data_IF_977012273269
#
_entry.id   IF_977012273269
#
_cell.length_a   1.000
_cell.length_b   1.000
_cell.length_c   1.000
_cell.angle_alpha   90.00
_cell.angle_beta   90.00
_cell.angle_gamma   90.00
#
_symmetry.space_group_name_H-M   'P 1'
#
loop_
_entity.id
_entity.type
_entity.pdbx_description
1 polymer ?
#
# COMPACT_ATOMS: atom_id res chain seq x y z
N UNK A 1 -7.27 -14.52 -28.28
CA UNK A 1 -7.43 -13.13 -29.12
C UNK A 1 -6.09 -12.72 -28.79
N UNK A 2 -4.70 -12.53 -29.70
CA UNK A 2 -3.66 -11.45 -29.33
C UNK A 2 -3.58 -10.37 -29.09
N UNK A 3 -5.26 -9.66 -29.31
CA UNK A 3 -5.09 -8.11 -29.87
C UNK A 3 -4.61 -7.31 -29.12
N UNK A 4 -5.05 -7.67 -27.74
CA UNK A 4 -4.79 -6.52 -26.43
C UNK A 4 -4.28 -7.40 -25.21
N UNK A 5 -3.27 -8.18 -25.43
CA UNK A 5 -2.92 -8.65 -24.04
C UNK A 5 -2.04 -7.27 -23.52
N UNK A 6 -1.14 -6.70 -24.02
CA UNK A 6 -0.51 -5.70 -23.19
C UNK A 6 -1.86 -4.49 -22.42
N UNK A 7 -3.21 -4.55 -23.00
CA UNK A 7 -3.90 -3.83 -22.21
C UNK A 7 -4.29 -4.57 -21.01
N UNK A 8 -4.57 -5.78 -21.54
CA UNK A 8 -5.35 -6.72 -20.02
C UNK A 8 -3.59 -6.36 -18.99
N UNK A 9 -2.70 -6.97 -19.22
CA UNK A 9 -1.69 -6.72 -18.63
C UNK A 9 -1.00 -5.71 -17.70
N UNK A 10 -1.75 -4.72 -18.56
CA UNK A 10 -1.18 -3.32 -17.59
C UNK A 10 -2.84 -2.78 -16.75
N UNK A 11 -4.08 -3.01 -17.19
CA UNK A 11 -4.99 -3.05 -16.47
C UNK A 11 -4.87 -3.54 -15.22
N UNK A 12 -4.88 -5.06 -15.39
CA UNK A 12 -4.57 -5.35 -13.79
C UNK A 12 -3.68 -4.69 -13.21
N UNK A 13 -2.46 -4.81 -13.50
CA UNK A 13 -0.96 -3.76 -13.08
C UNK A 13 -1.73 -2.82 -12.36
N UNK A 14 -2.52 -1.87 -12.98
CA UNK A 14 -2.54 -0.27 -12.63
C UNK A 14 -3.81 -0.47 -11.45
N UNK A 15 -4.67 -1.41 -11.68
CA UNK A 15 -5.55 -1.40 -10.75
C UNK A 15 -4.69 -2.10 -8.81
N UNK A 16 -3.83 -3.35 -9.48
CA UNK A 16 -3.36 -4.06 -8.21
C UNK A 16 -2.32 -2.98 -7.29
N UNK A 17 -2.05 -2.10 -8.36
CA UNK A 17 -0.23 -1.71 -7.45
C UNK A 17 -1.03 -0.58 -6.88
N UNK A 18 -2.30 0.51 -7.60
CA UNK A 18 -2.47 1.22 -6.50
C UNK A 18 -3.10 1.10 -5.04
N UNK A 19 -3.62 -0.30 -5.52
CA UNK A 19 -4.82 -0.59 -3.98
C UNK A 19 -3.50 -1.03 -3.26
N UNK A 20 -2.35 -1.84 -3.66
CA UNK A 20 -1.09 -1.49 -2.82
C UNK A 20 -0.69 -0.48 -1.81
N UNK A 21 0.24 0.41 -2.59
CA UNK A 21 0.37 1.61 -2.27
C UNK A 21 -0.66 2.63 -1.34
N UNK A 22 -2.04 2.43 -1.67
CA UNK A 22 -2.88 3.18 -1.10
C UNK A 22 -3.93 2.54 0.16
N UNK A 23 -3.98 1.60 0.11
CA UNK A 23 -5.23 0.88 0.95
C UNK A 23 -5.04 0.02 1.62
N UNK A 24 -4.61 0.27 3.06
CA UNK A 24 -4.36 -0.97 3.82
C UNK A 24 -5.15 -2.04 3.72
N UNK A 25 -4.67 -3.14 4.38
CA UNK A 25 -3.90 -3.81 5.16
C UNK A 25 -2.83 -4.33 4.64
N UNK A 26 -2.19 -3.90 3.45
CA UNK A 26 -0.82 -4.33 3.27
C UNK A 26 -0.03 -3.32 3.89
N UNK A 27 1.20 -3.96 4.67
CA UNK A 27 1.90 -3.41 5.02
C UNK A 27 2.64 -1.75 5.30
N UNK A 28 2.97 -1.41 3.79
CA UNK A 28 3.53 -0.11 4.03
C UNK A 28 2.36 0.81 3.94
N UNK A 29 0.79 0.68 3.21
CA UNK A 29 0.21 2.02 3.70
C UNK A 29 -0.46 1.72 5.17
N UNK A 30 -0.38 0.75 6.11
CA UNK A 30 -0.96 0.23 7.15
C UNK A 30 0.13 0.70 8.39
N UNK A 31 1.43 0.57 8.02
CA UNK A 31 2.43 1.53 8.92
C UNK A 31 2.39 2.74 8.40
N UNK A 32 2.02 3.53 7.34
CA UNK A 32 2.22 5.16 7.10
C UNK A 32 1.05 5.48 8.25
N UNK A 33 -0.41 4.86 8.05
CA UNK A 33 -1.40 5.26 9.36
C UNK A 33 -1.06 5.08 10.20
N UNK A 34 -0.45 4.37 10.84
CA UNK A 34 0.16 4.05 12.30
C UNK A 34 1.02 4.65 12.64
N UNK A 35 2.16 5.08 11.92
CA UNK A 35 3.01 6.11 12.35
C UNK A 35 2.44 7.55 12.58
N UNK A 36 1.04 7.65 11.67
CA UNK A 36 0.70 9.12 11.60
C UNK A 36 -0.48 9.30 12.39
N UNK A 37 -0.66 8.10 13.08
CA UNK A 37 -2.19 8.13 13.99
C UNK A 37 -3.14 8.12 12.90
N UNK A 38 -3.63 7.81 11.88
CA UNK A 38 -4.64 7.74 11.34
C UNK A 38 -5.06 6.62 11.32
N UNK A 39 -6.94 7.45 11.39
CA UNK A 39 -7.71 6.09 11.54
C UNK A 39 -7.53 5.33 10.20
N UNK A 40 -7.53 3.81 10.32
CA UNK A 40 -6.90 2.68 9.36
C UNK A 40 -8.27 3.27 8.37
N UNK A 41 -9.66 3.17 9.14
CA UNK A 41 -10.86 3.12 7.63
C UNK A 41 -10.80 4.46 6.85
N UNK A 42 -10.41 5.30 7.51
CA UNK A 42 -10.44 6.69 6.84
C UNK A 42 -9.51 6.71 5.87
N UNK A 43 -8.36 6.20 5.85
CA UNK A 43 -7.22 5.51 5.38
C UNK A 43 -7.56 4.91 3.77
N UNK A 44 -8.35 3.94 4.27
CA UNK A 44 -9.30 2.98 3.41
C UNK A 44 -9.93 3.81 2.72
N UNK A 45 -10.87 4.57 2.92
CA UNK A 45 -11.40 5.21 1.98
C UNK A 45 -10.98 6.38 1.33
N UNK A 46 -9.76 7.37 1.82
CA UNK A 46 -9.62 8.34 0.75
C UNK A 46 -8.39 7.49 -0.03
N UNK A 47 -7.91 6.24 0.44
CA UNK A 47 -6.93 5.16 -0.59
C UNK A 47 -7.98 4.96 -1.64
N UNK A 48 -9.23 4.57 -1.73
CA UNK A 48 -9.94 3.85 -2.72
C UNK A 48 -10.35 5.10 -3.51
N UNK A 49 -10.56 6.34 -3.05
CA UNK A 49 -11.37 7.71 -4.06
C UNK A 49 -9.88 8.26 -4.70
N UNK A 50 -8.25 8.50 -4.49
CA UNK A 50 -7.73 8.96 -4.40
C UNK A 50 -7.45 7.65 -5.66
N UNK A 51 -6.79 6.41 -5.40
CA UNK A 51 -6.30 5.01 -5.67
C UNK A 51 -7.26 5.22 -7.14
N UNK A 52 -8.64 4.95 -7.25
CA UNK A 52 -9.46 4.61 -8.31
C UNK A 52 -9.48 5.62 -9.53
N UNK A 53 -9.08 7.34 -8.99
CA UNK A 53 -9.23 8.35 -9.91
C UNK A 53 -7.32 8.06 -9.95
N UNK A 54 -6.34 7.92 -9.80
CA UNK A 54 -4.75 7.80 -10.10
C UNK A 54 -5.20 6.19 -11.22
N UNK A 55 -5.34 5.51 -10.52
CA UNK A 55 -5.83 4.12 -11.59
C UNK A 55 -6.48 4.28 -12.94
N UNK A 56 -7.02 5.05 -12.90
CA UNK A 56 -7.80 5.80 -14.43
C UNK A 56 -7.09 6.14 -15.13
N UNK A 57 -5.91 7.21 -14.68
CA UNK A 57 -4.87 7.66 -15.58
C UNK A 57 -3.94 6.47 -15.74
N UNK A 58 -3.98 5.35 -15.12
CA UNK A 58 -2.78 4.94 -15.95
C UNK A 58 -3.59 3.25 -16.72
N UNK A 59 -4.91 3.60 -16.54
CA UNK A 59 -5.84 3.00 -17.72
C UNK A 59 -6.33 3.78 -18.69
N UNK A 60 -6.11 4.55 -18.80
CA UNK A 60 -5.68 5.76 -20.13
C UNK A 60 -4.46 5.65 -21.06
N UNK A 61 -3.34 5.53 -20.08
CA UNK A 61 -2.50 4.90 -20.13
C UNK A 61 -1.73 3.65 -21.11
N UNK A 62 -2.52 3.29 -20.54
CA UNK A 62 -2.47 1.61 -21.00
C UNK A 62 -3.39 1.44 -22.33
N UNK A 63 -4.42 1.91 -22.80
CA UNK A 63 -5.39 2.08 -23.58
C UNK A 63 -4.47 2.87 -25.00
N UNK A 64 -3.86 4.03 -24.88
CA UNK A 64 -2.60 4.75 -25.35
C UNK A 64 -1.76 3.48 -26.15
N UNK A 65 -1.08 3.10 -25.28
CA UNK A 65 0.22 2.49 -24.85
C UNK A 65 -0.11 1.07 -26.10
N UNK A 66 -1.18 0.33 -25.48
CA UNK A 66 -1.75 -0.78 -26.26
C UNK A 66 -1.96 -0.17 -28.06
N UNK A 67 -2.57 0.52 -28.36
CA UNK A 67 -2.53 1.12 -29.27
C UNK A 67 -1.14 1.59 -30.04
N UNK A 68 0.04 1.93 -29.50
CA UNK A 68 1.06 2.06 -29.52
C UNK A 68 2.72 1.32 -29.93
N UNK A 69 2.11 0.20 -29.37
CA UNK A 69 2.89 -0.78 -28.82
C UNK A 69 2.15 -2.57 -28.90
N UNK A 70 2.90 -3.27 -29.70
CA UNK A 70 1.86 -4.40 -29.87
C UNK A 70 3.23 -5.44 -29.30
N UNK A 71 2.57 -5.97 -28.20
CA UNK A 71 3.84 -6.64 -27.15
C UNK A 71 3.08 -8.07 -27.63
N UNK A 72 4.08 -8.95 -28.46
CA UNK A 72 3.37 -10.23 -28.35
C UNK A 72 3.19 -11.09 -27.36
N UNK A 73 3.05 -11.98 -27.08
CA UNK A 73 2.26 -13.01 -26.22
C UNK A 73 3.33 -13.91 -26.54
N UNK A 74 4.58 -14.02 -25.60
CA UNK A 74 5.84 -15.20 -25.99
C UNK A 74 5.06 -16.41 -25.01
N UNK A 75 5.41 -17.56 -25.51
CA UNK A 75 5.30 -18.53 -24.77
C UNK A 75 6.16 -19.09 -23.72
N UNK A 76 7.06 -17.95 -23.21
CA UNK A 76 8.36 -18.32 -22.81
C UNK A 76 7.97 -18.39 -21.25
N UNK A 77 6.84 -18.17 -20.85
CA UNK A 77 6.77 -18.35 -19.27
C UNK A 77 6.99 -19.72 -18.98
N UNK A 78 8.23 -20.03 -18.72
CA UNK A 78 8.73 -21.47 -18.10
C UNK A 78 7.86 -22.13 -17.50
N UNK A 79 6.74 -22.85 -18.02
CA UNK A 79 6.02 -23.70 -17.64
C UNK A 79 6.33 -25.00 -16.49
N UNK A 80 7.73 -25.13 -15.86
CA UNK A 80 8.27 -25.71 -15.19
C UNK A 80 7.54 -25.58 -13.50
N UNK A 81 6.67 -24.25 -13.49
CA UNK A 81 5.99 -23.92 -12.39
C UNK A 81 4.81 -23.45 -12.87
N UNK A 82 3.97 -24.16 -13.76
CA UNK A 82 2.60 -24.19 -13.87
C UNK A 82 1.94 -24.38 -12.96
N UNK A 83 0.52 -23.92 -12.56
CA UNK A 83 -0.17 -24.98 -11.93
C UNK A 83 -0.79 -26.39 -12.29
N UNK A 84 -0.35 -26.51 -13.58
CA UNK A 84 -0.46 -27.57 -14.50
C UNK A 84 0.31 -28.59 -14.15
N UNK A 85 1.84 -28.25 -14.01
CA UNK A 85 3.25 -29.25 -13.49
C UNK A 85 2.80 -29.60 -12.25
N UNK A 86 2.17 -28.73 -11.64
CA UNK A 86 1.89 -29.56 -9.73
C UNK A 86 0.20 -29.99 -9.46
N UNK A 87 0.08 -30.76 -10.99
CA UNK A 87 -1.32 -31.59 -11.32
C UNK A 87 -0.90 -32.52 -10.55
N UNK A 88 -0.98 -32.66 -9.04
CA UNK A 88 -1.01 -33.66 -7.81
C UNK A 88 -0.74 -33.45 -6.76
N UNK A 89 -0.44 -32.24 -6.42
CA UNK A 89 -0.63 -31.34 -5.11
C UNK A 89 -2.19 -31.09 -4.96
N UNK A 90 -2.44 -31.44 -3.19
CA UNK A 90 -3.61 -31.38 -2.97
C UNK A 90 -3.66 -29.53 -2.50
N UNK A 91 -4.04 -28.49 -3.68
CA UNK A 91 -4.04 -26.99 -3.43
C UNK A 91 -5.01 -26.75 -2.88
N UNK A 92 -5.07 -25.48 -1.80
CA UNK A 92 -5.79 -25.31 -1.25
C UNK A 92 -7.40 -24.42 -2.18
N UNK A 93 -8.69 -24.54 -2.11
CA UNK A 93 -9.40 -24.15 -3.02
C UNK A 93 -9.51 -22.43 -2.98
N UNK A 94 -9.88 -21.69 -3.91
CA UNK A 94 -9.71 -20.27 -4.04
C UNK A 94 -10.44 -19.48 -2.83
N UNK A 95 -11.35 -19.76 -2.23
CA UNK A 95 -11.98 -19.04 -1.09
C UNK A 95 -11.28 -19.32 0.01
N UNK A 96 -9.88 -20.51 0.27
CA UNK A 96 -9.39 -20.63 1.13
C UNK A 96 -7.77 -20.03 1.21
N UNK A 97 -7.27 -19.94 0.07
CA UNK A 97 -6.47 -18.95 -0.18
C UNK A 97 -6.22 -17.40 0.13
N UNK A 98 -7.61 -16.81 -0.58
CA UNK A 98 -8.09 -15.47 -0.42
C UNK A 98 -8.39 -15.12 1.15
N UNK A 99 -8.27 -16.21 2.16
CA UNK A 99 -9.08 -15.75 3.42
C UNK A 99 -7.95 -15.31 3.95
N UNK A 100 -6.57 -15.46 3.96
CA UNK A 100 -5.76 -14.76 5.12
C UNK A 100 -5.50 -13.11 4.24
N UNK A 101 -6.20 -12.65 3.17
CA UNK A 101 -6.03 -11.25 3.07
C UNK A 101 -7.80 -10.93 3.11
N UNK A 102 -8.63 -11.54 2.82
CA UNK A 102 -9.97 -11.25 3.06
C UNK A 102 -10.40 -10.89 4.61
N UNK A 103 -9.76 -11.96 5.37
CA UNK A 103 -9.78 -11.24 7.08
C UNK A 103 -9.62 -10.63 7.29
N UNK A 104 -8.66 -10.05 7.43
CA UNK A 104 -8.32 -8.56 8.06
C UNK A 104 -8.81 -7.77 7.15
N UNK A 105 -9.05 -7.62 5.94
CA UNK A 105 -9.72 -6.42 4.80
C UNK A 105 -11.37 -6.72 5.96
N UNK A 106 -12.32 -7.37 6.04
CA UNK A 106 -13.50 -7.57 6.31
C UNK A 106 -12.95 -7.24 8.08
N UNK A 107 -12.42 -7.47 9.00
CA UNK A 107 -12.51 -7.30 10.48
C UNK A 107 -12.30 -5.70 10.68
N UNK A 108 -11.65 -5.11 10.12
CA UNK A 108 -11.01 -3.69 9.79
C UNK A 108 -12.09 -2.82 9.35
N UNK A 109 -12.73 -3.16 8.50
CA UNK A 109 -14.08 -2.52 7.50
C UNK A 109 -15.18 -2.86 8.59
N UNK A 110 -15.45 -4.12 9.19
CA UNK A 110 -16.53 -4.00 10.65
C UNK A 110 -16.22 -2.88 11.58
N UNK A 111 -15.45 -2.99 12.21
CA UNK A 111 -14.43 -1.89 13.06
C UNK A 111 -15.45 -0.36 12.09
N UNK A 112 -14.84 -0.05 11.06
CA UNK A 112 -15.01 1.36 10.68
C UNK A 112 -16.42 1.38 10.83
N UNK A 113 -17.23 0.49 10.43
CA UNK A 113 -19.00 0.35 10.21
C UNK A 113 -19.63 0.56 11.50
N UNK A 114 -18.93 -0.08 12.41
CA UNK A 114 -19.16 -0.13 13.94
C UNK A 114 -18.99 1.60 14.31
N UNK A 115 -18.12 2.33 14.50
CA UNK A 115 -17.63 3.43 14.22
C UNK A 115 -18.43 4.73 13.61
N UNK A 116 -18.42 4.55 12.56
CA UNK A 116 -19.23 5.52 12.12
C UNK A 116 -20.41 5.20 12.23
N UNK A 117 -21.20 3.93 12.61
CA UNK A 117 -22.75 3.93 12.49
C UNK A 117 -23.44 4.37 14.17
N UNK A 118 -22.29 3.94 15.12
CA UNK A 118 -22.43 4.85 16.58
C UNK A 118 -22.53 6.31 16.60
N UNK A 119 -22.32 6.99 15.41
CA UNK A 119 -22.63 7.89 15.08
C UNK A 119 -24.10 9.12 14.95
N UNK A 120 -24.80 7.28 14.19
CA UNK A 120 -26.61 7.63 14.83
C UNK A 120 -27.04 7.39 15.78
N UNK A 121 -28.08 8.17 16.63
CA UNK A 121 -28.83 7.84 17.29
C UNK A 121 -29.46 6.46 18.14
N UNK A 122 -29.92 5.73 16.66
CA UNK A 122 -30.55 3.89 17.00
C UNK A 122 -29.51 3.12 17.33
N UNK A 123 -28.64 2.90 16.59
CA UNK A 123 -27.24 2.34 16.58
C UNK A 123 -26.67 2.52 17.73
N UNK A 124 -26.48 3.46 18.32
CA UNK A 124 -25.56 4.08 19.31
C UNK A 124 -26.36 3.64 20.53
N UNK A 125 -27.65 3.63 20.55
CA UNK A 125 -28.46 3.09 21.55
C UNK A 125 -28.15 1.52 21.80
N UNK A 126 -28.26 0.93 20.82
CA UNK A 126 -27.77 -0.48 20.94
C UNK A 126 -26.96 -1.24 20.85
N UNK A 127 -25.91 -0.87 20.72
CA UNK A 127 -24.39 -0.57 20.90
C UNK A 127 -24.18 -0.38 22.35
N UNK A 128 -24.96 0.07 23.12
CA UNK A 128 -24.69 0.83 24.70
C UNK A 128 -25.38 -0.66 25.66
N UNK A 129 -26.70 -0.82 24.68
CA UNK A 129 -27.46 -1.81 25.33
C UNK A 129 -26.00 -3.61 25.05
N UNK A 130 -25.73 -3.34 24.11
CA UNK A 130 -24.90 -4.34 23.66
C UNK A 130 -23.51 -4.42 24.11
N UNK A 131 -23.24 -3.53 25.12
CA UNK A 131 -21.60 -2.80 25.36
C UNK A 131 -20.61 -4.14 25.05
N UNK A 132 -20.87 -5.62 25.69
CA UNK A 132 -20.07 -6.88 25.36
C UNK A 132 -19.67 -6.74 23.33
N UNK A 133 -20.68 -7.02 23.09
CA UNK A 133 -20.40 -7.52 21.91
C UNK A 133 -20.08 -6.19 20.50
N UNK A 134 -19.89 -5.24 21.01
CA UNK A 134 -19.82 -3.82 20.77
C UNK A 134 -17.63 -3.95 21.06
N UNK A 135 -17.77 -4.46 22.25
CA UNK A 135 -16.43 -4.22 22.83
C UNK A 135 -15.60 -5.70 22.06
N UNK A 136 -16.34 -6.69 21.92
CA UNK A 136 -16.03 -8.07 20.87
C UNK A 136 -15.44 -7.46 19.84
N UNK A 137 -16.35 -6.85 19.05
CA UNK A 137 -16.00 -7.06 18.01
C UNK A 137 -15.03 -5.85 17.43
N UNK A 138 -14.98 -4.66 18.83
CA UNK A 138 -13.79 -3.70 18.27
C UNK A 138 -12.07 -4.30 18.47
N UNK A 139 -12.64 -5.43 19.35
CA UNK A 139 -11.39 -5.85 19.66
C UNK A 139 -10.26 -7.05 18.49
N UNK A 140 -12.18 -7.65 17.64
CA UNK A 140 -11.49 -8.34 16.47
C UNK A 140 -11.21 -7.30 15.80
N UNK A 141 -11.57 -5.88 15.45
CA UNK A 141 -11.51 -4.81 13.88
C UNK A 141 -9.89 -4.54 14.70
N UNK A 142 -9.33 -4.30 15.71
CA UNK A 142 -7.97 -3.93 15.87
C UNK A 142 -7.05 -4.78 15.25
N UNK A 143 -6.57 -3.85 14.56
CA UNK A 143 -4.88 -4.22 13.21
C UNK A 143 -4.22 -5.10 14.06
N UNK A 144 -3.87 -5.29 15.20
CA UNK A 144 -3.10 -6.09 15.51
C UNK A 144 -3.66 -7.54 15.87
N UNK A 145 -4.92 -7.35 16.08
CA UNK A 145 -5.71 -8.74 16.34
C UNK A 145 -5.57 -9.55 14.97
N UNK A 146 -6.71 -8.26 14.28
CA UNK A 146 -7.01 -8.95 12.60
C UNK A 146 -6.20 -9.32 12.06
N UNK A 147 -4.71 -9.18 11.92
CA UNK A 147 -3.55 -9.09 11.56
C UNK A 147 -3.05 -10.26 12.10
N UNK A 148 -3.02 -10.68 13.44
CA UNK A 148 -2.62 -11.99 14.14
C UNK A 148 -3.21 -13.11 13.72
N UNK A 149 -4.51 -12.92 13.74
CA UNK A 149 -5.52 -13.81 13.08
C UNK A 149 -5.47 -14.60 11.84
N UNK A 150 -4.93 -13.47 10.67
CA UNK A 150 -4.56 -13.81 9.54
C UNK A 150 -3.51 -14.15 9.20
N UNK A 151 -2.37 -14.35 10.03
CA UNK A 151 -1.23 -14.63 10.42
C UNK A 151 -1.31 -16.43 10.98
N UNK A 152 -2.30 -16.41 11.63
CA UNK A 152 -2.45 -18.11 12.51
C UNK A 152 -3.27 -18.82 10.99
N UNK A 153 -4.03 -17.84 10.65
CA UNK A 153 -4.92 -18.72 9.52
C UNK A 153 -3.70 -19.69 8.09
N UNK A 154 -3.12 -17.95 7.85
CA UNK A 154 -1.89 -18.52 6.79
C UNK A 154 -0.67 -19.61 7.17
N UNK A 155 -0.66 -19.48 8.44
CA UNK A 155 0.29 -20.84 9.56
C UNK A 155 -0.42 -22.21 9.38
N UNK A 156 -1.53 -21.96 9.96
CA UNK A 156 -2.47 -23.01 9.33
C UNK A 156 -2.56 -23.79 8.38
N UNK A 157 -3.43 -22.69 7.44
CA UNK A 157 -2.67 -23.15 5.68
C UNK A 157 -1.31 -23.93 4.99
N UNK A 158 -0.39 -23.37 5.60
CA UNK A 158 0.83 -23.54 5.29
C UNK A 158 1.22 -25.06 5.82
N UNK A 159 0.82 -25.38 7.10
CA UNK A 159 1.10 -26.67 7.63
C UNK A 159 0.06 -27.67 7.14
N UNK A 160 -1.28 -27.61 6.74
CA UNK A 160 -2.34 -28.01 5.92
C UNK A 160 -1.50 -28.65 4.55
N UNK A 161 -0.99 -27.37 3.69
CA UNK A 161 -1.40 -27.45 2.36
C UNK A 161 0.22 -27.50 1.71
N UNK A 162 1.50 -27.74 2.80
CA UNK A 162 2.92 -27.32 2.37
C UNK A 162 2.91 -29.11 3.09
N UNK A 163 3.64 -30.11 2.38
CA UNK A 163 3.82 -31.19 3.87
C UNK A 163 5.17 -31.30 3.92
N UNK A 164 6.20 -30.97 3.04
CA UNK A 164 7.57 -30.41 3.42
C UNK A 164 7.48 -29.42 4.98
N UNK A 165 8.42 -29.81 5.51
CA UNK A 165 8.74 -29.15 6.58
C UNK A 165 10.06 -28.54 6.14
N UNK A 166 10.65 -28.57 5.51
CA UNK A 166 11.71 -27.72 4.67
C UNK A 166 11.24 -26.55 4.36
N UNK A 167 10.26 -26.86 3.45
CA UNK A 167 9.43 -25.73 2.12
C UNK A 167 8.57 -24.37 3.12
N UNK A 168 8.19 -25.31 4.29
CA UNK A 168 7.36 -24.31 5.41
C UNK A 168 8.86 -23.52 6.26
N UNK A 169 9.49 -24.08 6.81
CA UNK A 169 10.61 -23.22 7.28
C UNK A 169 11.04 -22.45 6.44
N UNK A 170 11.49 -22.60 4.89
CA UNK A 170 12.21 -21.56 3.83
C UNK A 170 10.74 -20.38 4.10
N UNK A 171 9.66 -21.05 3.74
CA UNK A 171 8.68 -19.78 3.56
C UNK A 171 9.11 -18.95 5.27
N UNK A 172 8.56 -19.62 6.06
CA UNK A 172 8.18 -18.71 7.68
C UNK A 172 9.95 -17.24 7.24
N UNK A 173 11.01 -18.41 7.02
CA UNK A 173 12.23 -17.62 7.27
C UNK A 173 12.45 -16.39 5.94
N UNK A 174 11.73 -16.71 5.06
CA UNK A 174 11.46 -15.54 3.99
C UNK A 174 10.51 -14.25 4.37
N UNK A 175 9.50 -14.82 5.08
CA UNK A 175 8.61 -13.73 5.98
C UNK A 175 8.97 -13.29 6.85
N UNK A 176 9.85 -13.50 8.10
CA UNK A 176 10.32 -13.23 9.06
C UNK A 176 11.57 -12.54 8.10
N UNK A 177 12.38 -12.44 7.55
CA UNK A 177 13.50 -11.77 7.41
C UNK A 177 13.25 -10.28 6.28
N UNK A 178 11.56 -10.21 5.51
CA UNK A 178 10.95 -9.41 4.86
C UNK A 178 10.64 -8.47 6.04
N UNK A 179 10.02 -9.03 6.99
CA UNK A 179 9.74 -8.30 8.46
C UNK A 179 10.67 -7.79 9.41
N UNK A 180 11.83 -8.13 9.26
CA UNK A 180 12.92 -7.64 10.11
C UNK A 180 13.36 -6.63 9.17
N UNK A 181 13.67 -6.85 8.24
CA UNK A 181 14.40 -5.48 7.25
C UNK A 181 13.34 -3.68 7.42
N UNK A 182 11.77 -4.22 7.64
CA UNK A 182 11.16 -3.47 8.36
C UNK A 182 11.10 -2.79 9.22
N UNK A 183 11.04 -3.73 10.53
CA UNK A 183 11.19 -3.11 11.70
C UNK A 183 12.49 -2.31 11.82
N UNK A 184 13.68 -2.52 11.41
CA UNK A 184 14.89 -2.12 11.28
C UNK A 184 14.93 -0.65 10.77
N UNK A 185 14.22 -0.43 9.75
CA UNK A 185 14.13 0.47 8.81
C UNK A 185 13.47 1.53 9.34
N UNK A 186 12.54 0.97 10.06
CA UNK A 186 11.09 1.69 10.81
C UNK A 186 11.91 2.32 12.16
N UNK A 187 12.48 1.77 12.69
CA UNK A 187 13.28 2.07 14.18
C UNK A 187 14.45 3.22 13.89
N UNK A 188 15.17 3.07 12.72
CA UNK A 188 16.09 3.40 12.27
C UNK A 188 15.22 5.29 12.02
N UNK A 189 14.22 5.14 10.78
CA UNK A 189 13.71 6.80 10.61
C UNK A 189 12.85 7.23 11.97
N UNK A 190 12.58 6.56 13.26
CA UNK A 190 12.37 7.16 14.40
C UNK A 190 13.05 7.46 15.17
N UNK A 191 14.48 6.89 14.95
CA UNK A 191 15.89 7.40 15.72
C UNK A 191 16.38 8.74 14.86
N UNK A 192 16.38 8.88 13.60
CA UNK A 192 16.81 9.73 12.92
C UNK A 192 15.42 11.27 12.95
N UNK A 193 14.32 10.99 13.16
CA UNK A 193 13.14 11.54 13.32
C UNK A 193 13.71 12.39 14.82
N UNK A 194 14.10 11.60 15.55
CA UNK A 194 13.89 12.15 17.04
C UNK A 194 15.70 13.07 17.46
N UNK A 195 16.19 12.94 16.58
CA UNK A 195 17.57 13.55 16.24
C UNK A 195 17.20 15.06 15.45
N UNK A 196 16.19 15.24 14.28
CA UNK A 196 15.36 15.69 13.98
C UNK A 196 14.60 17.08 15.03
N UNK A 197 13.94 15.90 15.86
CA UNK A 197 13.26 16.89 16.73
C UNK A 197 13.90 17.53 17.72
N UNK A 198 15.23 17.28 18.06
CA UNK A 198 16.19 17.78 19.04
C UNK A 198 16.74 18.93 18.58
N UNK A 199 17.10 19.10 17.08
CA UNK A 199 18.07 19.98 16.76
C UNK A 199 16.49 20.70 16.19
N UNK A 200 15.25 21.15 16.61
CA UNK A 200 14.38 22.03 16.45
C UNK A 200 14.26 22.44 15.24
N UNK A 201 14.40 21.78 14.04
CA UNK A 201 14.07 21.58 12.72
C UNK A 201 12.69 22.12 12.34
N UNK A 202 11.54 21.51 13.08
CA UNK A 202 10.27 22.30 12.76
C UNK A 202 10.17 24.03 13.07
N UNK A 203 10.59 24.11 14.41
CA UNK A 203 10.59 25.74 14.76
C UNK A 203 11.55 26.70 13.59
N UNK A 204 12.65 25.50 13.02
CA UNK A 204 13.77 26.43 12.07
C UNK A 204 12.46 26.60 10.69
N UNK A 205 12.06 25.36 10.26
CA UNK A 205 10.82 25.77 9.14
C UNK A 205 9.86 26.60 9.56
N UNK A 206 9.08 26.57 10.55
CA UNK A 206 8.13 27.21 10.63
C UNK A 206 8.56 28.89 10.32
N UNK A 207 9.65 29.02 10.70
CA UNK A 207 9.82 30.72 10.93
C UNK A 207 10.39 30.97 9.26
N UNK A 208 11.35 30.20 8.39
CA UNK A 208 11.75 30.24 7.76
C UNK A 208 10.88 29.86 6.09
N UNK A 209 9.80 29.25 6.40
CA UNK A 209 8.74 29.11 5.56
C UNK A 209 7.69 28.99 6.29
N UNK A 210 6.83 29.89 6.55
CA UNK A 210 5.22 29.92 7.31
C UNK A 210 4.22 28.27 7.20
N UNK A 211 4.86 27.34 7.54
CA UNK A 211 4.43 25.97 7.35
C UNK A 211 2.85 26.38 7.11
N UNK A 212 2.69 26.74 7.93
CA UNK A 212 0.85 27.20 8.24
C UNK A 212 -0.37 27.77 7.14
N UNK A 213 1.00 27.91 5.82
CA UNK A 213 0.81 28.88 4.75
C UNK A 213 0.57 27.52 3.29
N UNK A 214 1.55 26.28 3.60
CA UNK A 214 2.00 25.59 2.36
C UNK A 214 1.95 24.44 2.66
N UNK A 215 1.02 23.79 2.97
CA UNK A 215 0.45 22.36 3.09
C UNK A 215 0.80 22.17 1.79
N UNK A 216 0.42 22.19 0.54
CA UNK A 216 1.34 21.54 -0.73
C UNK A 216 2.45 21.74 -0.51
N UNK A 217 3.45 22.09 -0.38
CA UNK A 217 4.97 21.88 0.20
C UNK A 217 5.12 20.45 1.14
N UNK A 218 4.73 20.48 1.63
CA UNK A 218 4.82 19.24 2.81
C UNK A 218 4.23 18.11 1.88
N UNK A 219 3.26 18.28 1.34
CA UNK A 219 2.60 16.72 0.87
C UNK A 219 3.92 16.73 -0.50
N UNK A 220 4.35 17.67 -1.49
CA UNK A 220 5.81 17.26 -2.23
C UNK A 220 6.82 16.90 -1.99
N UNK A 221 7.04 17.59 -0.84
CA UNK A 221 8.01 16.75 0.16
C UNK A 221 7.94 15.00 0.20
N UNK A 222 7.12 14.97 0.68
CA UNK A 222 6.60 13.79 1.24
C UNK A 222 6.36 12.75 -0.72
N UNK A 223 5.49 13.19 -1.33
CA UNK A 223 5.64 12.74 -2.72
C UNK A 223 7.28 12.54 -2.76
N UNK A 224 8.42 13.66 -2.92
CA UNK A 224 9.68 13.80 -3.38
C UNK A 224 10.22 12.14 -3.05
N UNK A 225 10.44 13.17 -1.14
CA UNK A 225 11.57 12.02 -0.76
C UNK A 225 11.09 10.56 -0.86
N UNK A 226 9.45 9.97 -0.93
CA UNK A 226 9.14 8.75 -1.03
C UNK A 226 9.81 8.36 -2.11
N UNK A 227 9.49 9.10 -3.37
CA UNK A 227 10.13 8.61 -4.53
C UNK A 227 11.36 8.92 -4.88
N UNK A 228 12.54 9.34 -4.77
CA UNK A 228 13.79 8.90 -4.31
C UNK A 228 14.46 7.72 -4.20
N UNK A 229 13.86 8.18 -2.46
CA UNK A 229 13.51 6.64 -1.64
C UNK A 229 13.65 5.42 -2.41
N UNK A 230 12.54 4.89 -2.73
CA UNK A 230 12.15 4.15 -3.84
C UNK A 230 12.92 3.58 -5.23
N UNK A 231 13.51 5.10 -5.42
CA UNK A 231 14.21 4.85 -7.10
C UNK A 231 15.29 4.00 -6.40
N UNK A 232 16.08 4.44 -5.73
CA UNK A 232 17.00 4.38 -4.87
C UNK A 232 17.05 2.66 -4.34
N UNK A 233 16.07 2.50 -3.49
CA UNK A 233 15.45 0.93 -2.82
C UNK A 233 15.04 0.10 -3.56
N UNK A 234 13.81 0.34 -4.71
CA UNK A 234 13.47 -0.82 -5.22
C UNK A 234 12.00 -1.12 -4.92
N UNK A 235 11.85 -1.11 -3.27
CA UNK A 235 10.57 -1.66 -2.70
C UNK A 235 9.53 -0.26 -2.18
N UNK A 236 8.31 -0.45 -3.14
CA UNK A 236 7.29 0.42 -2.85
C UNK A 236 7.08 0.35 -1.25
N UNK A 237 6.91 -0.51 -0.64
CA UNK A 237 6.72 -0.66 0.75
C UNK A 237 8.07 -0.39 1.53
N UNK A 238 9.21 -0.47 1.60
CA UNK A 238 10.15 -0.07 2.16
C UNK A 238 9.94 1.66 2.04
N UNK A 239 10.11 2.13 0.75
CA UNK A 239 10.20 2.77 0.48
C UNK A 239 9.02 4.27 1.47
N UNK A 240 8.15 3.36 1.50
CA UNK A 240 6.85 4.42 2.00
C UNK A 240 7.14 4.38 3.87
N UNK A 241 7.48 3.30 4.42
CA UNK A 241 8.15 2.86 5.80
C UNK A 241 8.82 3.98 6.01
N UNK A 242 9.97 4.08 5.40
CA UNK A 242 11.51 5.01 5.37
C UNK A 242 10.89 6.40 5.52
N UNK A 243 9.84 7.23 4.52
CA UNK A 243 9.50 8.53 4.27
C UNK A 243 8.42 8.55 5.75
N UNK A 244 7.56 8.02 5.32
CA UNK A 244 6.99 8.28 6.86
C UNK A 244 8.05 8.18 8.39
N UNK A 245 8.91 7.17 8.73
CA UNK A 245 9.62 7.11 9.30
C UNK A 245 10.51 8.54 9.74
N UNK A 246 10.83 9.17 8.66
CA UNK A 246 11.27 10.80 8.30
C UNK A 246 10.38 11.62 8.61
N UNK A 247 9.25 11.60 8.35
CA UNK A 247 8.38 12.74 8.30
C UNK A 247 7.38 12.86 9.40
N UNK A 248 7.01 11.36 10.13
CA UNK A 248 6.09 11.31 11.14
C UNK A 248 6.37 12.51 12.20
N UNK A 249 7.78 12.83 13.08
CA UNK A 249 8.16 13.01 14.09
C UNK A 249 7.87 14.66 13.30
N UNK A 250 7.88 14.97 12.13
CA UNK A 250 7.95 16.49 11.89
C UNK A 250 6.35 17.17 11.71
N UNK A 251 5.47 16.07 11.13
CA UNK A 251 4.00 16.23 11.15
C UNK A 251 3.27 16.52 12.16
N UNK A 252 3.79 15.76 12.95
CA UNK A 252 3.14 15.47 14.92
C UNK A 252 3.73 17.32 15.41
N UNK A 253 4.65 17.63 14.77
CA UNK A 253 5.12 18.84 15.84
C UNK A 253 4.58 20.56 15.00
N UNK A 254 3.73 20.03 13.59
CA UNK A 254 3.14 21.35 12.60
C UNK A 254 1.43 21.34 12.79
N UNK A 255 0.95 22.22 12.66
CA UNK A 255 -0.56 22.41 12.46
C UNK A 255 -0.45 22.41 11.42
N UNK A 256 -1.12 20.73 10.86
CA UNK A 256 -1.66 21.22 9.23
C UNK A 256 -2.68 21.55 9.00
N UNK A 257 -3.00 22.29 7.94
CA UNK A 257 -4.32 22.56 7.37
C UNK A 257 -5.08 22.01 7.04
N UNK A 258 -4.56 20.67 6.81
CA UNK A 258 -5.50 19.47 6.58
C UNK A 258 -5.46 18.30 7.61
N UNK A 259 -6.33 17.10 7.32
CA UNK A 259 -6.04 15.90 8.00
C UNK A 259 -4.59 15.72 7.26
N UNK A 260 -3.94 14.76 8.09
CA UNK A 260 -2.62 13.74 7.91
C UNK A 260 -3.05 12.73 6.95
N UNK A 261 -4.08 12.35 6.63
CA UNK A 261 -4.21 11.35 5.88
C UNK A 261 -3.91 11.46 4.39
N UNK A 262 -3.32 13.02 4.09
CA UNK A 262 -3.12 13.67 2.83
C UNK A 262 -1.87 13.61 2.69
N UNK A 263 -0.78 13.15 3.81
CA UNK A 263 0.00 12.97 3.87
C UNK A 263 0.82 11.46 3.48
N UNK A 264 -0.10 10.49 4.21
CA UNK A 264 -0.36 9.60 3.70
C UNK A 264 0.02 9.13 2.63
N UNK A 265 -1.65 9.74 1.88
CA UNK A 265 -1.73 9.34 0.40
C UNK A 265 -0.64 10.20 -0.03
N UNK A 266 -0.10 10.67 0.07
CA UNK A 266 1.06 11.19 -1.01
C UNK A 266 2.15 10.71 -0.77
N UNK A 267 2.60 10.09 0.40
CA UNK A 267 3.63 8.92 0.57
C UNK A 267 3.53 7.80 -0.29
N UNK A 268 1.73 7.35 -0.29
CA UNK A 268 1.70 6.40 -1.19
C UNK A 268 1.97 6.50 -2.47
N UNK A 269 1.46 7.75 -2.53
CA UNK A 269 1.36 7.98 -4.55
C UNK A 269 3.13 8.20 -4.93
N UNK A 270 4.36 8.65 -3.99
CA UNK A 270 5.63 8.31 -4.15
C UNK A 270 6.15 7.57 -4.09
N UNK A 271 5.29 6.34 -3.58
CA UNK A 271 5.79 5.08 -3.94
C UNK A 271 5.68 4.34 -5.41
N UNK A 272 5.13 5.43 -6.45
CA UNK A 272 4.71 4.87 -7.54
C UNK A 272 5.80 5.19 -8.71
N UNK A 273 6.38 6.46 -8.79
CA UNK A 273 7.32 6.85 -9.76
C UNK A 273 8.29 5.87 -9.95
N UNK A 274 9.26 5.61 -11.28
CA UNK A 274 10.17 5.32 -11.77
C UNK A 274 10.64 3.95 -11.26
N UNK A 275 9.64 2.61 -10.87
CA UNK A 275 10.36 1.26 -10.61
C UNK A 275 11.33 0.73 -11.89
N UNK A 276 12.32 0.39 -11.51
CA UNK A 276 13.37 -0.06 -12.69
C UNK A 276 13.83 -1.63 -11.75
N UNK A 277 14.81 -1.92 -12.63
CA UNK A 277 15.59 -3.29 -12.20
C UNK A 277 15.90 -3.52 -10.87
N UNK A 278 15.80 -2.15 -10.16
CA UNK A 278 16.13 -2.75 -8.32
C UNK A 278 15.05 -3.23 -7.71
N UNK A 279 13.62 -2.94 -8.45
CA UNK A 279 12.50 -3.01 -8.06
C UNK A 279 12.11 -4.31 -7.97
N UNK A 280 11.55 -5.33 -7.37
CA UNK A 280 11.05 -6.41 -7.13
C UNK A 280 9.57 -6.75 -8.05
N UNK A 281 8.75 -5.85 -7.64
CA UNK A 281 7.54 -5.80 -8.13
C UNK A 281 8.17 -5.49 -9.97
N UNK A 282 9.13 -4.61 -10.44
CA UNK A 282 9.18 -4.96 -12.22
C UNK A 282 9.64 -6.23 -12.76
N UNK A 283 10.57 -6.81 -11.54
CA UNK A 283 10.39 -8.59 -12.32
C UNK A 283 9.49 -8.70 -11.85
N UNK A 284 9.37 -9.44 -11.14
CA UNK A 284 7.62 -10.40 -10.83
C UNK A 284 6.96 -9.92 -12.38
N UNK A 285 6.45 -8.44 -12.57
CA UNK A 285 5.76 -8.28 -14.03
C UNK A 285 6.34 -8.30 -14.97
N UNK A 286 7.42 -8.56 -15.19
CA UNK A 286 8.14 -8.53 -16.49
C UNK A 286 8.27 -10.04 -16.69
N UNK A 287 8.35 -10.46 -15.63
CA UNK A 287 8.57 -12.58 -16.03
C UNK A 287 7.16 -13.25 -16.26
N UNK A 288 6.30 -12.56 -14.94
CA UNK A 288 5.16 -12.94 -15.32
C UNK A 288 3.98 -12.42 -16.69
N UNK A 289 4.40 -11.42 -17.06
CA UNK A 289 4.28 -11.01 -18.86
C UNK A 289 4.38 -11.21 -19.92
N UNK A 290 5.95 -12.24 -19.50
CA UNK A 290 6.92 -12.31 -20.65
C UNK A 290 7.18 -11.31 -21.56
N UNK A 291 7.42 -9.98 -20.44
CA UNK A 291 7.70 -8.90 -21.33
C UNK A 291 9.33 -8.70 -21.17
N UNK A 292 10.11 -8.08 -22.19
CA UNK A 292 11.48 -7.91 -21.77
C UNK A 292 11.85 -6.80 -20.77
N UNK A 293 12.89 -6.44 -20.34
CA UNK A 293 13.29 -5.38 -19.70
C UNK A 293 13.15 -4.13 -20.54
N UNK A 294 13.21 -4.14 -21.51
CA UNK A 294 13.32 -2.69 -22.39
C UNK A 294 11.32 -2.49 -22.61
N UNK A 295 10.61 -3.47 -22.39
CA UNK A 295 9.41 -2.91 -23.29
C UNK A 295 8.52 -2.46 -21.77
N UNK A 296 8.70 -3.46 -20.55
CA UNK A 296 8.51 -3.12 -18.99
C UNK A 296 8.89 -1.78 -18.61
N UNK A 297 10.33 -1.15 -19.35
CA UNK A 297 10.64 0.21 -18.67
C UNK A 297 9.66 1.01 -19.63
N UNK A 298 9.59 0.73 -20.54
CA UNK A 298 8.46 1.36 -21.96
C UNK A 298 7.27 1.49 -21.22
N UNK A 299 6.64 0.51 -20.64
CA UNK A 299 4.73 0.41 -20.70
C UNK A 299 4.78 0.11 -19.38
N UNK A 300 5.50 -0.52 -18.31
CA UNK A 300 4.92 -0.95 -16.82
C UNK A 300 5.76 0.87 -15.89
N UNK A 301 7.17 1.22 -15.94
CA UNK A 301 7.31 1.95 -15.52
C UNK A 301 6.91 3.55 -15.48
N UNK A 302 6.61 3.97 -16.76
CA UNK A 302 5.73 4.99 -17.41
C UNK A 302 4.29 4.98 -16.63
N UNK A 303 3.65 3.89 -16.88
CA UNK A 303 2.48 3.74 -15.94
C UNK A 303 2.17 4.32 -14.71
N UNK A 304 2.63 3.34 -13.73
CA UNK A 304 3.12 3.60 -12.18
C UNK A 304 3.32 4.86 -12.05
N UNK A 305 4.51 5.69 -12.70
CA UNK A 305 4.87 7.04 -12.48
C UNK A 305 3.71 7.83 -12.98
N UNK A 306 2.60 7.68 -14.37
CA UNK A 306 1.75 8.75 -14.30
C UNK A 306 1.15 8.72 -13.20
N UNK A 307 0.61 7.26 -12.90
CA UNK A 307 -0.26 7.44 -11.96
C UNK A 307 -0.14 7.70 -10.44
N UNK A 308 1.00 7.51 -9.90
CA UNK A 308 2.07 8.21 -9.11
C UNK A 308 1.77 9.83 -8.83
N UNK A 309 2.36 10.72 -10.14
CA UNK A 309 1.76 11.78 -10.72
C UNK A 309 0.32 12.40 -10.52
N UNK A 310 -0.24 11.10 -11.02
CA UNK A 310 -1.91 11.88 -11.07
C UNK A 310 -2.68 11.60 -9.70
N UNK A 311 -2.04 10.72 -8.93
CA UNK A 311 -2.69 10.54 -7.59
C UNK A 311 -1.94 11.37 -6.58
N UNK A 312 -0.69 12.08 -6.97
CA UNK A 312 -0.23 12.95 -6.23
C UNK A 312 -0.93 14.33 -6.46
N UNK A 313 -1.20 14.99 -7.58
CA UNK A 313 -2.32 15.73 -8.03
C UNK A 313 -3.72 15.81 -7.49
N UNK A 314 -4.01 14.85 -7.65
CA UNK A 314 -5.28 14.36 -6.83
C UNK A 314 -5.48 14.76 -5.40
N UNK A 315 -4.63 14.20 -4.82
CA UNK A 315 -3.80 14.32 -3.36
C UNK A 315 -3.92 15.95 -2.69
N UNK A 316 -3.24 16.64 -3.71
CA UNK A 316 -3.04 17.92 -3.89
C UNK A 316 -4.37 18.62 -3.85
N UNK A 317 -5.54 18.35 -4.92
CA UNK A 317 -7.04 19.38 -4.80
C UNK A 317 -7.59 18.58 -3.49
N UNK A 318 -7.26 16.99 -3.17
CA UNK A 318 -8.35 16.98 -1.92
C UNK A 318 -7.90 18.16 -0.66
N UNK A 319 -6.60 17.86 -0.73
CA UNK A 319 -6.21 18.53 0.72
C UNK A 319 -6.44 20.10 0.60
N UNK A 320 -6.73 20.99 -0.66
CA UNK A 320 -6.80 21.88 -0.93
C UNK A 320 -8.63 22.28 -0.66
N UNK A 321 -9.01 21.26 -1.31
CA UNK A 321 -10.95 21.59 -1.71
C UNK A 321 -11.68 20.67 -0.22
N UNK A 322 -10.88 19.97 -0.07
CA UNK A 322 -11.89 19.14 1.57
C UNK A 322 -10.70 18.87 2.20
N UNK A 323 -10.06 19.66 3.27
CA UNK A 323 -9.29 19.69 4.39
C UNK A 323 -9.37 18.01 5.22
N UNK A 324 -10.92 17.86 5.20
CA UNK A 324 -11.29 16.84 6.39
C UNK A 324 -11.18 17.30 7.77
N UNK A 325 -10.87 18.23 7.72
CA UNK A 325 -10.49 18.34 9.61
C UNK A 325 -10.99 18.12 10.60
#
# INVERSE_FOLDING_TARGET
>A
TKRNYLLYVLSIIVGATMAHSLVPPTPGPLMVAGALEIDVALMMQAGIVVGVLAASSGYLFALWANRRWTIPLRDEVDRSDSPEARAGEVAPSLWLSLTPIVLPVVLLSLGTILAQAGRAEGLANWLTEHAQVAAFIKTLSDKHVALGLAAVVAMWMLHRYAPDPLDRTRVIQEAISGAGGIVLITAAGGAFGEVLRQCGIAAALQQRFPLAQSGPLLLAVAFFLTAVVRVAQGSATVAMITAVGILSPLVKQIELPFHPVYVALAIGCGSKPLPWMNDSGFWVITRMSGMTEGESLKTFSIALTVMGICGFLVTLAGASLLPLR
#
